data_IF_073173616780
#
_entry.id   IF_073173616780
#
_cell.length_a   1.000
_cell.length_b   1.000
_cell.length_c   1.000
_cell.angle_alpha   90.00
_cell.angle_beta   90.00
_cell.angle_gamma   90.00
#
_symmetry.space_group_name_H-M   'P 1'
#
loop_
_entity.id
_entity.type
_entity.pdbx_description
1 polymer ?
#
# COMPACT_ATOMS: atom_id res chain seq x y z
N UNK A 1 -12.76 -18.34 14.22
CA UNK A 1 -13.54 -18.53 14.57
C UNK A 1 -13.77 -19.19 14.68
N UNK A 2 -12.70 -18.63 14.07
CA UNK A 2 -13.47 -19.66 14.15
C UNK A 2 -13.32 -19.97 14.01
N UNK A 3 -12.63 -20.83 13.53
CA UNK A 3 -12.59 -21.14 13.54
C UNK A 3 -11.56 -21.00 13.36
N UNK A 4 -11.53 -21.05 13.41
CA UNK A 4 -11.41 -21.74 13.34
C UNK A 4 -11.06 -21.84 13.69
N UNK A 5 -10.64 -21.78 13.35
CA UNK A 5 -10.58 -22.34 13.50
C UNK A 5 -10.33 -22.94 13.41
N UNK A 6 -9.76 -23.17 13.41
CA UNK A 6 -9.48 -23.40 13.23
C UNK A 6 -9.35 -23.43 12.68
N UNK A 7 -9.34 -23.68 12.07
CA UNK A 7 -9.22 -23.35 11.33
C UNK A 7 -8.85 -23.25 11.37
N UNK A 8 -8.54 -22.43 11.53
CA UNK A 8 -8.03 -22.13 11.10
C UNK A 8 -7.08 -22.11 11.69
N UNK A 9 -7.07 -21.55 11.81
CA UNK A 9 -6.15 -22.08 12.55
C UNK A 9 -4.93 -22.78 11.96
N UNK A 10 -4.79 -23.49 11.53
CA UNK A 10 -3.80 -24.31 11.12
C UNK A 10 -3.05 -23.73 10.30
N UNK A 11 -3.58 -22.81 9.20
CA UNK A 11 -2.44 -22.02 8.28
C UNK A 11 -1.53 -21.46 8.91
N UNK A 12 -1.81 -20.83 10.43
CA UNK A 12 -1.07 -19.80 10.56
C UNK A 12 0.47 -20.40 11.01
N UNK A 13 0.41 -21.74 11.44
CA UNK A 13 1.68 -21.74 11.67
C UNK A 13 2.75 -21.51 10.61
N UNK A 14 2.24 -21.85 9.42
CA UNK A 14 3.68 -21.57 8.13
C UNK A 14 3.15 -20.08 7.63
N UNK A 15 3.52 -19.00 8.11
CA UNK A 15 2.93 -17.93 7.56
C UNK A 15 3.57 -17.58 6.13
N UNK A 16 5.21 -17.84 6.05
CA UNK A 16 5.51 -17.54 5.10
C UNK A 16 5.26 -18.38 3.66
N UNK A 17 4.00 -19.09 3.68
CA UNK A 17 4.23 -20.37 2.50
C UNK A 17 2.89 -19.74 2.36
N UNK A 18 1.94 -18.59 3.09
CA UNK A 18 0.81 -18.38 2.56
C UNK A 18 0.55 -16.74 2.38
N UNK A 19 2.01 -16.80 1.39
CA UNK A 19 2.04 -15.45 1.20
C UNK A 19 2.64 -15.41 -0.22
N UNK A 20 2.05 -16.14 -1.72
CA UNK A 20 2.53 -16.53 -2.61
C UNK A 20 2.92 -15.41 -3.77
N UNK A 21 2.35 -14.24 -3.33
CA UNK A 21 2.30 -12.69 -3.87
C UNK A 21 3.67 -12.02 -3.19
N UNK A 22 4.30 -12.13 -2.17
CA UNK A 22 5.07 -11.85 -1.59
C UNK A 22 5.06 -10.38 -0.76
N UNK A 23 3.63 -10.32 -0.54
CA UNK A 23 2.91 -9.25 -0.01
C UNK A 23 4.03 -8.85 1.35
N UNK A 24 4.44 -9.49 1.72
CA UNK A 24 4.87 -9.15 3.17
C UNK A 24 6.31 -8.20 3.28
N UNK A 25 6.76 -7.65 1.71
CA UNK A 25 7.48 -7.04 1.31
C UNK A 25 7.26 -5.60 1.44
N UNK A 26 5.84 -5.24 1.24
CA UNK A 26 5.15 -4.31 1.73
C UNK A 26 4.77 -4.04 3.15
N UNK A 27 4.66 -5.08 3.77
CA UNK A 27 4.28 -4.78 5.19
C UNK A 27 5.47 -4.78 6.01
N UNK A 28 6.66 -4.95 5.46
CA UNK A 28 8.37 -4.82 5.95
C UNK A 28 8.45 -3.33 5.71
N UNK A 29 8.23 -2.88 4.79
CA UNK A 29 8.24 -1.34 3.81
C UNK A 29 7.55 -0.49 4.83
N UNK A 30 6.39 -0.86 5.03
CA UNK A 30 5.42 0.54 5.84
C UNK A 30 5.76 0.44 7.29
N UNK A 31 5.76 -0.64 7.89
CA UNK A 31 5.80 -0.87 9.29
C UNK A 31 7.00 0.46 10.34
N UNK A 32 7.82 1.01 9.58
CA UNK A 32 8.96 1.32 10.06
C UNK A 32 8.61 3.18 9.63
N UNK A 33 7.50 3.53 8.95
CA UNK A 33 7.36 4.71 8.64
C UNK A 33 5.59 5.13 8.43
N UNK A 34 4.78 3.64 8.89
CA UNK A 34 3.41 4.19 8.52
C UNK A 34 3.06 5.21 9.40
N UNK A 35 3.63 5.59 10.60
CA UNK A 35 2.78 6.38 11.38
C UNK A 35 3.47 7.72 10.92
N UNK A 36 4.81 7.86 10.18
CA UNK A 36 5.24 9.54 9.43
C UNK A 36 4.10 9.32 8.58
N UNK A 37 3.70 8.74 7.90
CA UNK A 37 3.31 8.91 6.92
C UNK A 37 1.67 9.07 6.96
N UNK A 38 0.82 8.72 7.88
CA UNK A 38 -0.33 9.38 8.28
C UNK A 38 0.29 10.80 8.72
N UNK A 39 1.03 11.07 9.35
CA UNK A 39 0.83 12.44 10.18
C UNK A 39 1.29 13.37 8.78
N UNK A 40 2.09 13.10 7.69
CA UNK A 40 2.18 13.59 6.19
C UNK A 40 1.13 13.77 5.54
N UNK A 41 -0.17 12.81 5.60
CA UNK A 41 -1.57 12.77 4.82
C UNK A 41 -2.04 13.84 5.83
N UNK A 42 -2.23 13.63 6.89
CA UNK A 42 -2.83 14.66 7.76
C UNK A 42 -2.61 15.89 7.67
N UNK A 43 -1.62 16.39 7.10
CA UNK A 43 -1.71 17.70 6.86
C UNK A 43 -1.12 18.29 5.53
N UNK A 44 -1.54 16.63 4.70
CA UNK A 44 -1.57 17.27 3.20
C UNK A 44 -0.47 17.79 2.70
N UNK A 45 0.78 17.17 3.00
CA UNK A 45 1.62 17.36 2.40
C UNK A 45 3.30 16.07 2.94
N UNK A 46 3.09 15.59 1.40
CA UNK A 46 4.23 14.26 1.50
C UNK A 46 5.91 14.59 1.26
N UNK A 47 6.07 14.09 2.42
CA UNK A 47 7.65 14.60 1.95
C UNK A 47 8.60 13.44 2.64
N UNK A 48 8.38 12.26 2.77
CA UNK A 48 8.93 10.90 2.65
C UNK A 48 8.88 10.05 1.84
N UNK A 49 9.98 9.47 1.14
CA UNK A 49 10.14 8.48 -0.03
C UNK A 49 9.16 7.34 0.42
N UNK A 50 7.78 7.39 0.48
CA UNK A 50 7.02 6.20 0.82
C UNK A 50 6.02 5.45 -0.06
N UNK A 51 5.75 6.69 -1.37
CA UNK A 51 4.97 6.52 -2.55
C UNK A 51 5.05 4.71 -2.94
N UNK A 52 5.91 4.15 -3.47
CA UNK A 52 5.70 2.63 -4.13
C UNK A 52 5.26 1.85 -3.30
N UNK A 53 5.45 2.09 -2.32
CA UNK A 53 4.44 0.74 -1.29
C UNK A 53 3.53 0.82 -0.02
N UNK A 54 2.85 2.37 -0.19
CA UNK A 54 2.03 3.08 0.36
C UNK A 54 0.53 3.02 -0.34
N UNK A 55 0.91 3.64 -1.99
CA UNK A 55 0.10 3.43 -3.19
C UNK A 55 0.55 2.68 -3.93
N UNK A 56 0.28 1.12 -4.00
CA UNK A 56 1.34 0.67 -5.21
C UNK A 56 0.77 1.16 -6.43
N UNK A 57 1.60 0.45 -7.47
CA UNK A 57 1.46 0.44 -8.93
C UNK A 57 1.87 -0.53 -9.78
N UNK A 58 1.18 -0.35 -10.37
CA UNK A 58 1.04 -1.68 -11.31
C UNK A 58 2.82 -2.01 -11.75
N UNK A 59 2.84 -2.81 -12.13
CA UNK A 59 4.37 -3.83 -12.23
C UNK A 59 4.49 -2.53 -13.74
N UNK A 60 5.86 -2.05 -14.56
CA UNK A 60 5.89 -1.41 -15.70
C UNK A 60 5.61 -0.14 -15.83
N UNK A 61 5.26 0.61 -14.92
CA UNK A 61 5.11 1.69 -14.88
C UNK A 61 6.01 2.97 -14.37
N UNK A 62 7.65 2.44 -13.79
CA UNK A 62 8.57 2.63 -13.25
C UNK A 62 9.83 1.54 -13.93
N UNK A 63 10.85 2.14 -13.80
CA UNK A 63 12.30 1.64 -14.34
C UNK A 63 13.25 1.35 -13.35
N UNK A 64 12.78 1.94 -12.15
CA UNK A 64 13.87 1.80 -11.32
C UNK A 64 13.94 0.53 -10.40
N UNK A 65 14.71 0.14 -9.63
CA UNK A 65 14.87 -1.35 -8.39
C UNK A 65 13.78 -1.32 -8.00
N UNK A 66 12.93 0.06 -6.94
CA UNK A 66 12.47 0.15 -6.15
C UNK A 66 10.67 -0.09 -7.07
N UNK A 67 10.63 0.22 -8.16
CA UNK A 67 9.51 0.00 -9.07
C UNK A 67 9.14 -1.07 -8.88
N UNK A 68 10.65 -1.88 -9.56
CA UNK A 68 10.77 -3.41 -9.95
C UNK A 68 10.09 -3.76 -8.99
N UNK A 69 10.78 -3.92 -7.65
CA UNK A 69 10.14 -4.51 -6.35
C UNK A 69 9.05 -4.42 -5.56
N UNK A 70 8.41 -2.93 -5.85
CA UNK A 70 7.43 -3.04 -5.17
C UNK A 70 5.55 -3.15 -6.54
N UNK A 71 6.26 -3.38 -7.66
CA UNK A 71 5.40 -3.23 -9.05
C UNK A 71 4.42 -4.42 -8.31
N UNK A 72 3.08 -4.17 -8.77
CA UNK A 72 2.09 -5.14 -8.74
C UNK A 72 2.22 -5.74 -9.55
N UNK A 73 2.16 -6.99 -10.03
CA UNK A 73 2.57 -7.93 -11.09
C UNK A 73 1.02 -8.31 -11.70
N UNK A 74 0.09 -8.42 -10.84
CA UNK A 74 -1.00 -9.44 -11.56
C UNK A 74 -2.44 -9.01 -11.04
N UNK A 75 -3.64 -8.91 -11.86
CA UNK A 75 -4.55 -8.46 -10.67
C UNK A 75 -5.06 -9.45 -9.70
N UNK A 76 -4.63 -10.51 -9.75
CA UNK A 76 -4.49 -11.77 -8.34
C UNK A 76 -4.02 -10.81 -7.58
N UNK A 77 -3.14 -10.63 -7.49
CA UNK A 77 -1.67 -9.49 -6.43
C UNK A 77 -2.38 -8.51 -5.86
N UNK A 78 -2.94 -7.50 -6.87
CA UNK A 78 -3.83 -6.77 -6.45
C UNK A 78 -5.11 -6.61 -5.65
N UNK A 79 -5.48 -7.76 -5.95
CA UNK A 79 -7.11 -8.22 -5.19
C UNK A 79 -6.63 -9.05 -3.74
N UNK A 80 -5.55 -9.43 -3.38
CA UNK A 80 -4.80 -10.30 -2.92
C UNK A 80 -4.25 -8.67 -1.27
N UNK A 81 -3.77 -7.91 -2.64
CA UNK A 81 -3.44 -6.51 -1.44
C UNK A 81 -4.83 -6.10 -1.04
N UNK A 82 -5.61 -5.91 -1.83
CA UNK A 82 -6.92 -5.25 -0.72
C UNK A 82 -7.88 -6.46 0.11
N UNK A 83 -7.23 -7.08 0.17
CA UNK A 83 -7.42 -8.59 0.90
C UNK A 83 -6.75 -8.52 1.81
N UNK A 84 -5.55 -8.37 2.05
CA UNK A 84 -4.37 -8.67 2.98
C UNK A 84 -4.83 -7.51 4.63
N UNK A 85 -4.95 -8.51 5.57
CA UNK A 85 -5.50 -7.88 6.46
C UNK A 85 -4.72 -6.94 7.29
N UNK A 86 -3.87 -6.45 6.58
CA UNK A 86 -2.93 -5.52 6.87
C UNK A 86 -2.92 -4.56 5.94
N UNK A 87 -2.76 -4.71 4.67
CA UNK A 87 -2.35 -3.61 3.50
C UNK A 87 -3.94 -3.12 3.27
N UNK A 88 -4.92 -3.83 2.78
CA UNK A 88 -5.73 -3.71 2.66
C UNK A 88 -6.62 -2.49 3.57
N UNK A 89 -6.27 -2.24 5.12
CA UNK A 89 -6.79 -1.45 5.46
C UNK A 89 -6.15 -0.16 5.85
N UNK A 90 -4.59 -0.56 5.76
CA UNK A 90 -3.77 1.10 5.28
C UNK A 90 -4.07 1.78 3.84
N UNK A 91 -4.30 0.60 3.23
CA UNK A 91 -4.81 1.75 1.82
C UNK A 91 -5.66 2.38 1.89
N UNK A 92 -6.57 1.97 2.75
CA UNK A 92 -8.00 2.22 2.97
C UNK A 92 -7.86 3.60 3.49
N UNK A 93 -7.28 3.72 4.83
CA UNK A 93 -7.28 4.57 5.66
C UNK A 93 -6.07 6.31 5.12
N UNK A 94 -5.14 5.37 4.21
CA UNK A 94 -4.49 6.63 3.78
C UNK A 94 -5.25 7.14 2.57
N UNK A 95 -5.58 6.60 1.80
CA UNK A 95 -7.21 7.01 0.56
C UNK A 95 -7.39 8.58 1.31
N UNK A 96 -8.80 7.79 2.44
CA UNK A 96 -9.23 8.27 3.27
C UNK A 96 -8.39 9.68 3.75
N UNK A 97 -7.41 9.58 4.35
CA UNK A 97 -6.94 11.06 4.42
C UNK A 97 -6.71 11.81 3.68
N UNK A 98 -6.27 11.56 2.45
CA UNK A 98 -6.16 11.85 1.54
C UNK A 98 -7.13 13.10 0.74
N UNK A 99 -8.63 12.27 1.06
CA UNK A 99 -9.81 13.00 0.71
C UNK A 99 -10.42 13.83 1.87
N UNK A 100 -9.81 13.37 2.93
CA UNK A 100 -10.06 14.41 3.88
C UNK A 100 -9.49 15.86 3.87
N UNK A 101 -8.39 15.90 3.12
CA UNK A 101 -7.48 17.17 2.94
C UNK A 101 -8.32 18.36 1.75
N UNK A 102 -8.44 19.61 3.08
CA UNK A 102 -9.07 20.45 2.00
C UNK A 102 -8.28 21.39 2.30
N UNK A 103 -8.48 22.87 0.58
CA UNK A 103 -7.40 23.62 0.53
C UNK A 103 -6.27 23.32 -0.59
N UNK A 104 -6.02 22.22 -0.81
CA UNK A 104 -4.76 21.58 -1.54
C UNK A 104 -5.16 20.40 -2.12
N UNK A 105 -4.98 20.43 -3.80
CA UNK A 105 -5.22 20.08 -4.60
C UNK A 105 -3.91 18.21 -4.29
N UNK A 106 -4.21 17.39 -5.25
CA UNK A 106 -3.64 16.08 -5.66
C UNK A 106 -1.79 16.54 -5.79
N UNK A 107 -2.00 17.51 -6.59
CA UNK A 107 -0.54 18.17 -6.81
C UNK A 107 0.75 18.35 -5.65
N UNK A 108 -0.21 19.51 -5.08
CA UNK A 108 0.21 20.33 -3.83
C UNK A 108 0.01 19.10 -2.17
N UNK A 109 -0.59 18.33 -2.58
CA UNK A 109 -0.19 17.14 -1.46
C UNK A 109 1.03 16.13 -1.68
N UNK A 110 1.31 16.17 -3.03
CA UNK A 110 2.10 14.63 -3.30
C UNK A 110 3.55 15.26 -4.30
N UNK A 111 3.07 16.68 -4.87
CA UNK A 111 4.58 17.25 -5.72
C UNK A 111 4.41 16.02 -6.64
N UNK A 112 5.32 16.55 -7.58
CA UNK A 112 5.27 15.75 -8.83
C UNK A 112 6.69 14.42 -8.55
N UNK A 113 6.96 13.93 -9.16
CA UNK A 113 6.12 12.71 -9.83
C UNK A 113 4.64 12.29 -9.01
N UNK A 114 4.58 12.32 -8.13
CA UNK A 114 4.19 11.25 -6.98
C UNK A 114 2.47 11.48 -7.32
N UNK A 115 2.23 12.81 -7.66
CA UNK A 115 0.74 12.78 -7.97
C UNK A 115 0.36 11.94 -9.26
N UNK A 116 1.20 11.89 -9.78
CA UNK A 116 0.70 11.11 -10.92
C UNK A 116 0.45 9.26 -10.71
N UNK A 117 1.80 9.28 -9.57
CA UNK A 117 0.98 7.73 -8.71
C UNK A 117 -0.22 7.51 -8.02
N UNK A 118 -0.26 8.44 -7.22
CA UNK A 118 -1.39 8.68 -6.93
C UNK A 118 -2.74 8.45 -7.49
N UNK A 119 -2.86 9.03 -8.77
CA UNK A 119 -3.68 8.75 -9.61
C UNK A 119 -3.91 7.56 -10.49
N UNK A 120 -2.58 6.71 -10.47
CA UNK A 120 -2.56 5.74 -10.85
C UNK A 120 -2.61 4.48 -9.96
N UNK A 121 -2.02 4.20 -9.12
CA UNK A 121 -3.01 3.51 -8.05
C UNK A 121 -4.27 3.72 -7.53
N UNK A 122 -5.10 4.96 -7.87
CA UNK A 122 -6.28 4.53 -7.66
C UNK A 122 -7.18 4.02 -8.68
N UNK A 123 -6.09 4.12 -10.05
CA UNK A 123 -7.18 2.94 -10.85
C UNK A 123 -7.00 1.42 -11.00
N UNK A 124 -6.06 1.33 -9.92
CA UNK A 124 -4.75 0.05 -10.11
C UNK A 124 -6.32 -1.19 -9.46
#
# INVERSE_FOLDING_TARGET
>A
MYLTFSTLQTKRRMPFMNDPHGLKRFVDAQNPVYEQVLVELHNGQKEGHWMWFIFPQLRGLGHSHIATVFGIASRQEAEAYLEHAVLGPRLRECTHLVNLVEGRSIDQIFGPPDDLKFRSSMTL
#
